data_IF_513315003085
#
_entry.id   IF_513315003085
#
_cell.length_a   1.000
_cell.length_b   1.000
_cell.length_c   1.000
_cell.angle_alpha   90.00
_cell.angle_beta   90.00
_cell.angle_gamma   90.00
#
_symmetry.space_group_name_H-M   'P 1'
#
loop_
_entity.id
_entity.type
_entity.pdbx_description
1 polymer ?
#
# COMPACT_ATOMS: atom_id res chain seq x y z
N UNK A 1 -29.51 -19.17 -3.24
CA UNK A 1 -28.57 -19.01 -3.34
C UNK A 1 -27.32 -19.76 -2.05
N UNK A 2 -26.52 -20.33 -2.45
CA UNK A 2 -25.49 -21.30 -0.79
C UNK A 2 -24.02 -20.56 -1.20
N UNK A 3 -23.31 -20.62 -0.50
CA UNK A 3 -21.84 -20.41 -0.37
C UNK A 3 -21.31 -21.33 -1.21
N UNK A 4 -21.58 -22.59 -1.73
CA UNK A 4 -20.89 -23.36 -2.45
C UNK A 4 -21.42 -22.98 -4.12
N UNK A 5 -22.16 -22.58 -4.52
CA UNK A 5 -23.07 -21.75 -5.38
C UNK A 5 -21.70 -20.64 -5.92
N UNK A 6 -21.49 -19.69 -4.90
CA UNK A 6 -20.89 -18.71 -5.10
C UNK A 6 -19.33 -18.99 -5.04
N UNK A 7 -18.45 -20.07 -4.21
CA UNK A 7 -17.68 -20.62 -4.63
C UNK A 7 -17.35 -20.85 -6.26
N UNK A 8 -17.91 -22.09 -6.69
CA UNK A 8 -18.44 -22.39 -8.00
C UNK A 8 -18.08 -21.22 -8.84
N UNK A 9 -18.98 -20.49 -8.56
CA UNK A 9 -19.26 -18.98 -9.56
C UNK A 9 -17.59 -18.27 -9.62
N UNK A 10 -17.27 -17.98 -8.12
CA UNK A 10 -16.08 -17.54 -8.61
C UNK A 10 -15.01 -17.67 -9.21
N UNK A 11 -14.86 -19.22 -9.14
CA UNK A 11 -13.63 -20.24 -9.45
C UNK A 11 -13.86 -20.12 -10.75
N UNK A 12 -15.31 -20.56 -11.60
CA UNK A 12 -15.35 -20.10 -12.76
C UNK A 12 -15.14 -18.69 -13.21
N UNK A 13 -15.21 -17.74 -12.34
CA UNK A 13 -14.96 -16.58 -13.27
C UNK A 13 -13.49 -16.42 -13.56
N UNK A 14 -12.54 -16.58 -12.49
CA UNK A 14 -11.43 -16.78 -12.66
C UNK A 14 -10.36 -17.46 -13.78
N UNK A 15 -10.91 -18.59 -13.57
CA UNK A 15 -10.87 -19.81 -14.89
C UNK A 15 -10.76 -19.17 -15.89
N UNK A 16 -12.11 -18.75 -16.13
CA UNK A 16 -12.48 -18.25 -17.51
C UNK A 16 -12.80 -19.36 -18.30
N UNK A 17 -13.05 -20.99 -17.10
CA UNK A 17 -13.20 -22.44 -17.68
C UNK A 17 -13.90 -23.28 -16.74
N UNK A 18 -14.96 -23.74 -16.42
CA UNK A 18 -15.57 -24.63 -15.78
C UNK A 18 -14.50 -25.98 -15.84
N UNK A 19 -14.25 -26.24 -16.63
CA UNK A 19 -12.84 -27.59 -16.42
C UNK A 19 -11.45 -27.22 -15.80
N UNK A 20 -10.84 -25.92 -15.99
CA UNK A 20 -10.19 -25.50 -15.02
C UNK A 20 -10.40 -24.89 -13.67
N UNK A 21 -11.74 -24.75 -13.69
CA UNK A 21 -11.71 -24.04 -12.33
C UNK A 21 -12.53 -25.96 -11.13
N UNK A 22 -12.89 -26.96 -12.08
CA UNK A 22 -13.05 -28.04 -11.53
C UNK A 22 -11.84 -28.88 -11.34
N UNK A 23 -10.51 -28.42 -11.52
CA UNK A 23 -9.37 -28.50 -11.45
C UNK A 23 -9.07 -28.17 -10.31
N UNK A 24 -8.95 -26.65 -10.33
CA UNK A 24 -8.43 -26.25 -9.09
C UNK A 24 -9.41 -26.72 -7.98
N UNK A 25 -10.79 -26.68 -8.27
CA UNK A 25 -11.82 -26.85 -6.39
C UNK A 25 -11.48 -28.50 -6.35
N UNK A 26 -10.62 -29.38 -6.70
CA UNK A 26 -10.42 -30.72 -6.91
C UNK A 26 -12.21 -31.47 -6.96
N UNK A 27 -12.78 -30.75 -7.74
CA UNK A 27 -13.70 -31.74 -7.91
C UNK A 27 -14.64 -32.10 -9.70
N UNK A 28 -15.73 -32.58 -9.75
CA UNK A 28 -15.89 -32.92 -11.26
C UNK A 28 -16.81 -32.09 -11.68
N UNK A 29 -16.35 -31.40 -12.91
CA UNK A 29 -17.31 -30.90 -13.76
C UNK A 29 -18.70 -30.85 -13.91
N UNK A 30 -19.13 -32.00 -13.90
CA UNK A 30 -20.91 -31.70 -13.77
C UNK A 30 -21.56 -31.03 -12.94
N UNK A 31 -20.89 -31.15 -11.33
CA UNK A 31 -21.43 -30.46 -10.06
C UNK A 31 -21.45 -29.22 -10.56
N UNK A 32 -19.99 -28.60 -10.97
CA UNK A 32 -20.40 -27.06 -11.22
C UNK A 32 -21.67 -26.39 -12.04
N UNK A 33 -21.47 -27.17 -13.16
CA UNK A 33 -21.92 -26.58 -14.38
C UNK A 33 -23.58 -26.44 -13.99
N UNK A 34 -24.02 -27.61 -13.56
CA UNK A 34 -25.49 -27.49 -12.59
C UNK A 34 -25.39 -26.61 -11.35
N UNK A 35 -24.74 -26.22 -10.80
CA UNK A 35 -24.82 -25.23 -9.31
C UNK A 35 -24.74 -24.24 -10.33
N UNK A 36 -23.95 -23.68 -11.27
CA UNK A 36 -23.70 -22.22 -11.82
C UNK A 36 -25.34 -22.07 -12.67
N UNK A 37 -25.76 -23.38 -13.10
CA UNK A 37 -27.16 -22.67 -13.95
C UNK A 37 -28.25 -23.04 -12.59
N UNK A 38 -28.47 -23.60 -11.48
CA UNK A 38 -29.23 -23.18 -10.74
C UNK A 38 -29.29 -21.81 -10.15
N UNK A 39 -27.75 -21.27 -9.93
CA UNK A 39 -27.43 -20.17 -9.40
C UNK A 39 -28.48 -19.03 -10.69
N UNK A 40 -27.98 -18.80 -11.41
CA UNK A 40 -28.89 -18.20 -12.74
C UNK A 40 -29.95 -18.67 -12.67
N UNK A 41 -30.90 -19.52 -12.55
CA UNK A 41 -32.17 -19.92 -12.39
C UNK A 41 -32.66 -18.91 -11.56
N UNK A 42 -32.29 -19.48 -9.98
CA UNK A 42 -32.32 -18.86 -8.93
C UNK A 42 -32.69 -17.24 -8.82
N UNK A 43 -31.43 -16.22 -9.76
CA UNK A 43 -31.53 -15.29 -9.41
C UNK A 43 -32.09 -14.69 -10.91
N UNK A 44 -32.72 -15.21 -12.24
CA UNK A 44 -33.89 -15.22 -12.94
C UNK A 44 -32.08 -14.04 -14.37
N UNK A 45 -30.95 -14.32 -14.04
CA UNK A 45 -30.62 -13.86 -14.93
C UNK A 45 -29.17 -14.53 -15.07
N UNK A 46 -28.45 -14.52 -16.34
CA UNK A 46 -27.60 -15.07 -16.80
C UNK A 46 -26.22 -14.42 -16.21
N UNK A 47 -25.35 -15.20 -15.77
CA UNK A 47 -24.14 -14.88 -14.67
C UNK A 47 -22.80 -14.46 -15.94
N UNK A 48 -23.07 -15.84 -17.29
CA UNK A 48 -21.85 -15.86 -18.02
C UNK A 48 -22.56 -15.54 -19.10
N UNK A 49 -21.11 -15.55 -20.56
CA UNK A 49 -21.47 -15.68 -21.62
C UNK A 49 -20.74 -16.58 -21.89
N UNK A 50 -21.08 -17.61 -23.14
CA UNK A 50 -20.05 -18.53 -23.26
C UNK A 50 -19.92 -17.71 -25.26
N UNK A 51 -18.49 -18.03 -25.09
CA UNK A 51 -18.14 -17.88 -26.09
C UNK A 51 -16.24 -18.73 -26.80
N UNK A 52 -16.21 -18.49 -27.68
CA UNK A 52 -15.17 -18.81 -28.78
C UNK A 52 -13.80 -19.23 -27.66
N UNK A 53 -13.51 -18.06 -26.73
CA UNK A 53 -12.18 -17.99 -25.90
C UNK A 53 -12.91 -18.43 -24.75
N UNK A 54 -13.64 -18.79 -24.23
CA UNK A 54 -14.10 -19.04 -22.69
C UNK A 54 -15.25 -18.49 -22.46
N UNK A 55 -15.23 -18.53 -21.25
CA UNK A 55 -16.26 -17.92 -20.32
C UNK A 55 -15.89 -16.70 -20.27
N UNK A 56 -16.96 -15.37 -20.37
CA UNK A 56 -16.50 -14.48 -19.50
C UNK A 56 -17.83 -13.97 -19.14
N UNK A 57 -18.00 -13.37 -18.17
CA UNK A 57 -18.80 -12.45 -17.20
C UNK A 57 -20.16 -11.68 -17.34
N UNK A 58 -21.05 -11.43 -17.76
CA UNK A 58 -22.63 -11.00 -17.70
C UNK A 58 -22.18 -9.44 -17.24
N UNK A 59 -22.89 -8.06 -17.01
CA UNK A 59 -22.83 -7.13 -16.00
C UNK A 59 -23.13 -8.09 -14.65
N UNK A 60 -24.57 -8.61 -14.69
CA UNK A 60 -25.12 -8.99 -13.68
C UNK A 60 -24.18 -10.09 -12.89
N UNK A 61 -22.81 -10.83 -14.11
CA UNK A 61 -22.50 -10.89 -13.24
C UNK A 61 -21.07 -10.62 -12.67
N UNK A 62 -20.23 -9.66 -13.32
CA UNK A 62 -19.39 -8.91 -12.79
C UNK A 62 -20.15 -7.85 -11.15
N UNK A 63 -21.37 -7.61 -11.33
CA UNK A 63 -21.99 -7.26 -9.88
C UNK A 63 -21.87 -8.21 -8.94
N UNK A 64 -22.23 -9.30 -9.40
CA UNK A 64 -22.40 -10.94 -8.38
C UNK A 64 -20.75 -11.06 -7.86
N UNK A 65 -19.96 -10.71 -8.66
CA UNK A 65 -18.51 -11.48 -8.51
C UNK A 65 -17.96 -10.14 -7.43
N UNK A 66 -18.24 -9.04 -7.63
CA UNK A 66 -17.88 -7.68 -6.77
C UNK A 66 -18.22 -8.41 -5.32
N UNK A 67 -19.60 -7.94 -4.89
CA UNK A 67 -20.36 -8.66 -4.06
C UNK A 67 -19.89 -9.79 -3.34
N UNK A 68 -19.95 -10.70 -3.98
CA UNK A 68 -19.71 -12.77 -3.32
C UNK A 68 -18.07 -12.26 -3.03
N UNK A 69 -17.01 -11.46 -3.44
CA UNK A 69 -15.60 -11.09 -2.94
C UNK A 69 -16.14 -10.69 -1.27
N UNK A 70 -16.82 -9.94 -1.48
CA UNK A 70 -17.10 -9.02 0.23
C UNK A 70 -17.61 -10.12 1.14
N UNK A 71 -18.24 -11.04 0.17
CA UNK A 71 -19.34 -12.09 1.49
C UNK A 71 -17.94 -12.80 1.90
N UNK A 72 -17.03 -13.17 1.08
CA UNK A 72 -16.24 -14.51 1.61
C UNK A 72 -15.19 -13.47 2.19
N UNK A 73 -14.85 -11.75 2.47
CA UNK A 73 -13.99 -11.42 3.26
C UNK A 73 -14.93 -11.92 4.69
N UNK A 74 -16.28 -11.22 4.50
CA UNK A 74 -17.19 -11.25 5.84
C UNK A 74 -16.95 -12.79 6.49
N UNK A 75 -17.22 -13.89 5.70
CA UNK A 75 -16.96 -15.07 6.30
C UNK A 75 -15.55 -15.24 7.01
N UNK A 76 -14.56 -15.22 6.01
CA UNK A 76 -13.09 -15.19 6.70
C UNK A 76 -13.06 -14.22 8.03
N UNK A 77 -13.36 -13.17 8.44
CA UNK A 77 -13.21 -12.18 9.20
C UNK A 77 -14.59 -12.98 10.80
N UNK A 78 -15.53 -13.65 10.39
CA UNK A 78 -15.88 -14.29 11.37
C UNK A 78 -15.27 -15.64 11.61
N UNK A 79 -14.50 -16.35 10.99
CA UNK A 79 -14.01 -17.60 11.05
C UNK A 79 -12.61 -17.01 12.39
N UNK A 80 -12.19 -16.20 11.72
CA UNK A 80 -10.81 -15.39 12.51
C UNK A 80 -11.11 -14.79 13.86
N UNK A 81 -12.51 -14.47 13.97
CA UNK A 81 -13.19 -13.73 14.96
C UNK A 81 -13.23 -15.05 16.07
N UNK A 82 -13.73 -16.10 15.41
CA UNK A 82 -13.96 -16.94 16.30
C UNK A 82 -12.90 -17.94 16.69
N UNK A 83 -11.88 -17.99 16.11
CA UNK A 83 -10.38 -18.62 15.91
C UNK A 83 -9.58 -17.66 17.41
N UNK A 84 -9.63 -16.58 17.72
CA UNK A 84 -9.13 -15.55 18.11
C UNK A 84 -9.94 -15.09 19.35
N UNK A 85 -10.99 -16.25 19.95
CA UNK A 85 -11.55 -16.30 21.01
C UNK A 85 -10.24 -16.60 22.37
N UNK A 86 -10.10 -15.12 22.56
CA UNK A 86 -8.86 -15.51 23.58
C UNK A 86 -7.76 -14.85 23.97
N UNK A 87 -7.57 -13.40 23.84
CA UNK A 87 -6.12 -12.75 24.38
C UNK A 87 -5.80 -11.89 23.85
N UNK A 88 -6.08 -11.88 21.88
CA UNK A 88 -5.48 -11.16 20.73
C UNK A 88 -3.69 -10.97 20.97
N UNK A 89 -3.09 -11.89 22.04
CA UNK A 89 -1.46 -12.60 22.19
C UNK A 89 -1.25 -13.13 21.06
N UNK A 90 -2.42 -14.32 20.36
CA UNK A 90 -2.07 -14.56 19.04
C UNK A 90 -2.89 -14.53 18.07
N UNK A 91 -2.19 -14.86 16.92
CA UNK A 91 -3.64 -14.85 15.56
C UNK A 91 -2.62 -14.04 14.39
N UNK A 92 -2.74 -13.66 13.32
CA UNK A 92 -2.63 -13.26 12.17
C UNK A 92 -3.16 -11.72 11.79
N UNK A 93 -1.44 -10.61 11.59
CA UNK A 93 -1.99 -9.42 11.06
C UNK A 93 -1.61 -9.40 9.50
N UNK A 94 -2.43 -8.83 8.75
CA UNK A 94 -1.50 -8.36 7.40
C UNK A 94 -1.61 -6.75 7.48
N UNK A 95 -0.42 -6.41 7.07
CA UNK A 95 0.04 -5.18 6.86
C UNK A 95 0.15 -5.03 5.70
N UNK A 96 0.12 -3.26 5.02
CA UNK A 96 0.67 -2.82 4.14
C UNK A 96 1.41 -1.34 4.18
N UNK A 97 2.64 -1.35 3.63
CA UNK A 97 3.89 -0.52 3.91
C UNK A 97 3.91 0.07 2.38
N UNK A 98 4.25 1.29 2.70
CA UNK A 98 4.79 1.92 1.32
C UNK A 98 6.19 2.19 1.77
N UNK A 99 7.24 2.12 1.25
CA UNK A 99 8.43 2.26 1.06
C UNK A 99 8.59 3.88 2.15
N UNK A 100 8.49 4.87 1.78
CA UNK A 100 8.82 6.06 2.53
C UNK A 100 8.61 5.97 4.11
N UNK A 101 7.19 4.92 4.48
CA UNK A 101 7.26 5.21 5.71
C UNK A 101 7.92 4.04 6.52
N UNK A 102 8.66 3.06 5.51
CA UNK A 102 9.38 1.95 6.44
C UNK A 102 10.10 1.86 7.61
N UNK A 103 10.70 2.74 8.26
CA UNK A 103 11.52 3.16 9.33
C UNK A 103 10.74 3.54 10.44
N UNK A 104 9.42 3.77 10.17
CA UNK A 104 8.18 4.22 11.45
C UNK A 104 7.88 2.89 11.43
N UNK A 105 7.39 2.06 10.16
CA UNK A 105 6.66 0.74 10.47
C UNK A 105 7.48 -0.55 11.26
N UNK A 106 8.67 -0.30 10.87
CA UNK A 106 9.65 -1.31 11.45
C UNK A 106 9.93 -1.22 12.87
N UNK A 107 10.05 0.15 12.90
CA UNK A 107 10.27 0.28 14.61
C UNK A 107 8.82 -0.03 15.40
N UNK A 108 7.12 0.33 14.79
CA UNK A 108 6.59 0.20 15.49
C UNK A 108 6.14 -1.51 15.50
N UNK A 109 6.12 -1.93 14.21
CA UNK A 109 6.18 -3.68 14.07
C UNK A 109 7.08 -4.55 15.51
N UNK A 110 8.65 -3.52 15.56
CA UNK A 110 9.50 -4.69 16.35
C UNK A 110 8.89 -4.18 18.14
N UNK A 111 8.71 -3.03 18.16
CA UNK A 111 8.07 -2.77 19.75
C UNK A 111 6.56 -3.91 19.74
N UNK A 112 5.94 -4.33 18.97
CA UNK A 112 4.53 -4.94 18.94
C UNK A 112 5.11 -6.39 19.23
N UNK A 113 5.79 -6.62 18.57
CA UNK A 113 6.31 -8.39 18.37
C UNK A 113 7.06 -8.52 19.27
N UNK A 114 7.78 -7.43 20.08
CA UNK A 114 8.51 -7.64 21.18
C UNK A 114 6.91 -8.33 22.57
N UNK A 115 5.87 -7.36 22.26
CA UNK A 115 5.05 -8.09 23.34
C UNK A 115 4.08 -8.89 22.63
N UNK A 116 4.01 -8.92 21.69
CA UNK A 116 3.04 -10.30 21.21
C UNK A 116 3.84 -10.95 20.11
N UNK A 117 5.07 -12.01 20.58
CA UNK A 117 5.83 -12.45 19.74
C UNK A 117 4.94 -13.88 18.78
N UNK A 118 3.49 -14.07 19.52
CA UNK A 118 2.89 -15.33 18.85
C UNK A 118 2.09 -14.71 17.63
N UNK A 119 2.04 -13.68 17.55
CA UNK A 119 1.28 -12.88 16.46
C UNK A 119 2.52 -13.43 14.95
N UNK A 120 1.69 -14.01 13.78
CA UNK A 120 2.38 -13.98 12.54
C UNK A 120 2.13 -12.55 12.06
N UNK A 121 2.98 -12.49 11.06
CA UNK A 121 2.96 -10.91 10.71
C UNK A 121 2.95 -10.82 8.58
N UNK A 122 2.09 -10.71 7.98
CA UNK A 122 2.40 -10.61 6.69
C UNK A 122 2.22 -9.20 6.59
N UNK A 123 3.66 -8.75 5.85
CA UNK A 123 3.92 -7.45 5.55
C UNK A 123 3.96 -7.36 3.64
N UNK A 124 3.55 -6.40 3.16
CA UNK A 124 3.41 -6.35 1.78
C UNK A 124 3.46 -4.70 1.55
N UNK A 125 4.17 -4.78 0.38
CA UNK A 125 4.90 -3.57 0.05
C UNK A 125 4.41 -3.04 -1.07
N UNK A 126 3.98 -2.03 -1.05
CA UNK A 126 3.21 -1.42 -2.95
C UNK A 126 2.96 0.10 -2.93
N UNK A 127 2.50 0.19 -3.79
CA UNK A 127 1.95 1.97 -4.15
C UNK A 127 1.02 2.38 -3.06
N UNK A 128 0.63 3.61 -2.32
CA UNK A 128 -0.55 4.00 -1.46
C UNK A 128 -1.89 3.57 -2.03
N UNK A 129 -1.98 3.69 -3.64
CA UNK A 129 -3.44 3.40 -4.20
C UNK A 129 -3.73 1.68 -3.83
N UNK A 130 -2.57 1.44 -4.69
CA UNK A 130 -2.95 -0.38 -4.54
C UNK A 130 -3.07 -1.12 -3.13
N UNK A 131 -2.33 -0.02 -2.22
CA UNK A 131 -2.29 -0.49 -0.53
C UNK A 131 -4.23 -0.22 0.08
N UNK A 132 -4.45 0.85 -0.07
CA UNK A 132 -5.89 1.74 0.15
C UNK A 132 -6.58 0.78 0.13
N UNK A 133 -6.80 0.38 -1.32
CA UNK A 133 -8.00 -0.70 -2.43
C UNK A 133 -8.14 -2.36 -1.71
N UNK A 134 -6.23 -2.23 -1.09
CA UNK A 134 -6.43 -3.97 -0.45
C UNK A 134 -6.91 -3.75 0.62
N UNK A 135 -6.77 -2.70 1.68
CA UNK A 135 -7.33 -2.85 2.68
C UNK A 135 -8.77 -2.28 2.49
N UNK A 136 -9.48 -1.48 1.65
CA UNK A 136 -11.19 -1.45 1.59
C UNK A 136 -11.52 -2.63 0.89
N UNK A 137 -10.83 -3.98 0.50
CA UNK A 137 -11.11 -5.31 0.06
C UNK A 137 -11.28 -6.01 1.31
N UNK A 138 -10.56 -5.59 2.93
CA UNK A 138 -10.48 -6.47 3.54
C UNK A 138 -8.84 -7.75 3.57
N UNK A 139 -8.43 -7.62 2.95
CA UNK A 139 -6.81 -8.02 2.15
C UNK A 139 -6.38 -7.75 3.03
N UNK A 140 -5.70 -6.63 3.57
CA UNK A 140 -4.92 -6.20 4.59
C UNK A 140 -6.08 -5.24 5.73
N UNK A 141 -5.44 -5.45 7.04
CA UNK A 141 -5.80 -4.95 8.41
C UNK A 141 -5.21 -3.57 8.69
N UNK A 142 -4.19 -3.36 8.40
CA UNK A 142 -3.48 -1.69 8.92
C UNK A 142 -2.86 -1.61 7.27
N UNK A 143 -2.07 0.09 7.18
CA UNK A 143 -1.27 0.71 6.53
C UNK A 143 -0.39 1.74 7.30
N UNK A 144 0.89 1.17 6.97
CA UNK A 144 2.01 2.42 7.24
C UNK A 144 2.11 3.06 5.72
N UNK A 145 1.39 4.44 6.19
CA UNK A 145 1.36 5.62 4.98
C UNK A 145 2.14 6.82 5.29
N UNK A 146 2.31 7.72 4.12
CA UNK A 146 2.55 8.99 4.80
C UNK A 146 1.62 9.79 4.13
N UNK A 147 0.95 10.89 5.03
CA UNK A 147 0.00 12.24 4.89
C UNK A 147 1.37 13.59 5.10
N UNK A 148 1.02 14.85 3.87
CA UNK A 148 1.01 16.18 4.03
C UNK A 148 0.21 16.86 4.84
N UNK A 149 -0.62 16.21 4.85
CA UNK A 149 -1.69 17.23 5.58
C UNK A 149 -2.82 16.29 6.52
N UNK A 150 -3.54 16.91 7.41
CA UNK A 150 -5.00 16.13 7.87
C UNK A 150 -5.94 16.14 7.33
N UNK A 151 -5.95 15.46 5.94
CA UNK A 151 -7.03 15.28 5.30
C UNK A 151 -7.68 13.75 5.78
N UNK A 152 -8.70 14.46 6.00
CA UNK A 152 -10.02 12.88 6.01
C UNK A 152 -9.61 12.18 5.18
N UNK A 153 -8.92 11.07 5.00
CA UNK A 153 -9.18 9.87 4.15
C UNK A 153 -10.08 8.87 4.21
N UNK A 154 -10.95 8.99 5.09
CA UNK A 154 -12.38 7.78 5.48
C UNK A 154 -11.94 6.80 6.42
N UNK A 155 -10.56 6.88 6.50
CA UNK A 155 -9.47 5.74 7.33
C UNK A 155 -9.65 6.20 9.08
N UNK A 156 -9.40 5.69 9.89
CA UNK A 156 -8.93 5.82 11.02
C UNK A 156 -7.46 5.83 10.98
N UNK A 157 -7.02 7.11 11.26
CA UNK A 157 -5.01 7.18 11.54
C UNK A 157 -4.63 7.77 12.70
N UNK A 158 -3.33 7.01 12.73
CA UNK A 158 -2.72 7.24 13.87
C UNK A 158 -1.28 8.17 13.35
N UNK A 159 -0.57 9.11 13.70
CA UNK A 159 0.27 9.68 13.63
C UNK A 159 1.22 9.07 14.45
N UNK A 160 2.60 8.14 13.79
CA UNK A 160 3.84 7.97 14.67
C UNK A 160 4.74 8.69 14.69
N UNK A 161 4.79 9.86 13.70
CA UNK A 161 6.35 10.42 13.66
C UNK A 161 5.64 11.93 12.74
N UNK A 162 6.71 12.73 12.93
CA UNK A 162 7.07 13.99 12.35
C UNK A 162 7.84 13.42 11.14
N UNK A 163 7.94 13.76 9.57
CA UNK A 163 9.09 13.72 9.02
C UNK A 163 9.41 15.18 8.45
N UNK A 164 10.84 15.27 8.13
CA UNK A 164 11.07 16.52 6.67
C UNK A 164 11.51 15.96 5.75
N UNK A 165 11.00 16.55 4.63
CA UNK A 165 11.19 16.47 3.30
C UNK A 165 12.70 17.10 3.23
N UNK A 166 14.08 16.52 2.35
CA UNK A 166 15.11 16.86 2.35
C UNK A 166 15.49 16.25 1.01
N UNK A 167 16.78 17.10 0.73
CA UNK A 167 17.22 16.54 -0.57
C UNK A 167 18.37 15.41 0.21
N UNK A 168 18.12 14.02 -0.11
CA UNK A 168 19.27 13.00 -0.42
C UNK A 168 19.77 12.70 -1.79
N UNK A 169 20.94 12.77 -1.08
CA UNK A 169 22.33 12.78 -1.87
C UNK A 169 23.71 12.29 -1.17
N UNK A 170 24.25 11.82 -2.41
CA UNK A 170 25.93 11.33 -2.05
C UNK A 170 26.59 12.45 -1.52
N UNK A 171 27.41 11.91 -0.75
CA UNK A 171 28.44 13.08 0.20
C UNK A 171 28.78 14.04 -1.08
N UNK A 172 29.46 13.58 -2.15
CA UNK A 172 30.46 14.03 -3.21
C UNK A 172 29.68 14.52 -4.43
N UNK A 173 28.02 14.86 -4.38
CA UNK A 173 27.11 15.33 -5.35
C UNK A 173 26.20 16.61 -4.96
N UNK A 174 26.97 16.54 -3.38
CA UNK A 174 26.08 18.16 -2.50
C UNK A 174 26.58 19.04 -3.08
N UNK A 175 25.23 20.22 -3.93
CA UNK A 175 25.67 21.52 -4.23
C UNK A 175 25.50 22.63 -3.46
N UNK A 176 26.11 22.26 -2.08
CA UNK A 176 26.48 23.15 -0.97
C UNK A 176 27.20 22.66 0.41
N UNK A 177 28.70 22.07 0.23
CA UNK A 177 29.05 21.05 1.15
C UNK A 177 29.54 21.81 1.99
N UNK A 178 29.69 23.15 1.82
CA UNK A 178 30.29 24.18 3.23
C UNK A 178 29.17 24.92 4.28
N UNK A 179 28.00 24.40 3.53
CA UNK A 179 26.44 24.57 4.17
C UNK A 179 25.78 23.46 4.62
N UNK A 180 24.93 24.25 6.16
CA UNK A 180 24.08 23.05 6.72
C UNK A 180 22.52 22.68 5.53
N UNK A 181 22.13 23.33 5.09
CA UNK A 181 21.29 23.40 4.31
C UNK A 181 21.42 24.17 3.02
N UNK A 182 20.98 23.78 2.05
CA UNK A 182 21.01 23.84 0.79
C UNK A 182 20.33 25.13 -0.11
N UNK A 183 21.06 26.08 -0.41
CA UNK A 183 20.29 27.30 -1.16
C UNK A 183 19.61 27.01 -2.48
N UNK A 184 18.22 27.47 -2.84
CA UNK A 184 17.52 26.71 -3.79
C UNK A 184 17.85 26.87 -4.87
N UNK A 185 18.80 28.22 -5.32
CA UNK A 185 19.95 28.83 -6.11
C UNK A 185 20.86 27.87 -6.78
N UNK A 186 21.63 27.10 -5.83
CA UNK A 186 22.56 25.89 -5.82
C UNK A 186 22.16 24.75 -6.46
N UNK A 187 20.44 24.28 -6.33
CA UNK A 187 20.20 23.39 -7.55
C UNK A 187 20.16 23.62 -8.72
N UNK A 188 20.47 24.80 -9.23
CA UNK A 188 20.31 25.10 -10.63
C UNK A 188 21.39 24.13 -11.42
N UNK A 189 20.69 23.73 -13.03
CA UNK A 189 21.57 22.47 -13.27
C UNK A 189 22.29 21.29 -12.50
N UNK A 190 21.79 20.74 -11.00
CA UNK A 190 21.98 19.59 -10.58
C UNK A 190 20.99 18.90 -11.21
N UNK A 191 21.69 17.53 -11.32
CA UNK A 191 20.54 16.44 -11.82
C UNK A 191 19.65 16.19 -10.58
N UNK A 192 18.59 15.70 -11.07
CA UNK A 192 17.50 15.29 -10.14
C UNK A 192 16.86 14.01 -10.17
N UNK A 193 16.30 13.19 -9.63
CA UNK A 193 15.84 11.91 -9.80
C UNK A 193 14.57 12.43 -8.99
N UNK A 194 13.58 12.81 -9.41
CA UNK A 194 12.10 12.88 -8.69
C UNK A 194 10.68 11.68 -8.56
N UNK A 195 10.57 11.59 -7.21
CA UNK A 195 9.48 10.61 -7.28
C UNK A 195 8.23 11.44 -8.26
N UNK A 196 7.44 10.61 -9.06
CA UNK A 196 6.82 10.95 -9.83
C UNK A 196 5.07 10.25 -9.12
N UNK A 197 3.99 11.02 -9.09
CA UNK A 197 2.78 10.25 -8.35
C UNK A 197 1.92 10.59 -9.54
N UNK A 198 1.01 9.41 -9.95
CA UNK A 198 -0.28 9.89 -10.62
C UNK A 198 -1.30 10.23 -9.86
N UNK A 199 -1.43 10.68 -8.45
CA UNK A 199 -2.02 10.77 -7.62
C UNK A 199 -1.24 12.73 -7.88
N UNK A 200 -2.98 13.93 -7.91
CA UNK A 200 -2.92 15.19 -7.86
C UNK A 200 -1.75 15.87 -7.35
N UNK A 201 -1.27 15.27 -6.13
CA UNK A 201 0.17 16.33 -5.96
C UNK A 201 1.19 15.73 -5.29
N UNK A 202 2.43 15.41 -5.70
CA UNK A 202 3.45 15.24 -5.18
C UNK A 202 4.10 16.19 -3.96
N UNK A 203 4.83 15.66 -3.16
CA UNK A 203 6.03 16.69 -2.56
C UNK A 203 7.13 17.41 -3.39
N UNK A 204 6.92 16.63 -4.42
CA UNK A 204 8.44 17.50 -5.38
C UNK A 204 7.86 18.20 -6.38
N UNK A 205 6.47 18.82 -6.26
CA UNK A 205 6.00 19.49 -6.86
C UNK A 205 6.19 20.83 -6.28
N UNK A 206 6.12 20.70 -5.03
CA UNK A 206 6.86 22.10 -3.92
C UNK A 206 7.86 22.22 -4.43
N UNK A 207 9.23 21.33 -4.70
CA UNK A 207 10.18 21.76 -4.70
C UNK A 207 10.42 22.65 -6.32
N UNK A 208 10.03 21.59 -7.25
CA UNK A 208 9.93 22.00 -9.27
C UNK A 208 9.46 23.39 -8.49
N UNK A 209 8.18 24.10 -7.94
CA UNK A 209 7.74 25.42 -8.55
C UNK A 209 8.69 26.25 -7.45
N UNK A 210 9.16 25.76 -6.40
CA UNK A 210 10.09 26.79 -5.54
C UNK A 210 11.54 27.22 -6.40
N UNK A 211 12.17 26.19 -7.47
CA UNK A 211 12.68 26.22 -8.51
C UNK A 211 12.35 27.02 -9.61
N UNK A 212 11.17 27.02 -9.93
CA UNK A 212 10.62 28.22 -11.05
C UNK A 212 10.39 29.52 -10.70
N UNK A 213 9.92 29.53 -8.73
CA UNK A 213 9.63 31.08 -8.51
C UNK A 213 10.98 31.68 -8.21
N UNK A 214 12.47 31.06 -8.08
CA UNK A 214 13.77 31.00 -8.45
C UNK A 214 14.40 31.42 -9.81
N UNK A 215 13.66 31.66 -10.71
CA UNK A 215 13.65 31.82 -11.86
C UNK A 215 14.41 30.78 -12.97
N UNK A 216 14.26 29.42 -12.28
CA UNK A 216 15.34 28.43 -13.46
C UNK A 216 14.36 27.20 -13.11
N UNK A 217 14.62 26.33 -14.13
CA UNK A 217 13.57 25.16 -14.08
C UNK A 217 14.82 24.12 -13.71
N UNK A 218 14.97 23.23 -12.64
CA UNK A 218 14.93 22.14 -12.39
C UNK A 218 15.73 21.23 -13.38
N UNK A 219 16.72 20.49 -12.93
CA UNK A 219 17.25 19.72 -14.22
C UNK A 219 16.89 18.18 -13.55
N UNK A 220 15.84 17.55 -13.77
CA UNK A 220 14.94 16.12 -13.97
C UNK A 220 15.48 15.20 -14.93
N UNK A 221 16.71 14.51 -14.73
CA UNK A 221 17.21 13.38 -15.01
C UNK A 221 16.40 12.01 -15.15
N UNK A 222 15.74 11.91 -14.01
CA UNK A 222 14.98 10.82 -13.99
C UNK A 222 13.62 10.82 -13.39
N UNK A 223 12.35 10.49 -13.45
CA UNK A 223 10.92 10.47 -13.11
C UNK A 223 10.93 8.44 -12.19
N UNK A 224 10.76 8.03 -10.76
CA UNK A 224 11.13 7.51 -10.01
C UNK A 224 9.10 6.98 -10.07
N UNK A 225 8.60 6.37 -10.16
CA UNK A 225 7.41 5.72 -9.85
C UNK A 225 7.16 5.26 -8.12
N UNK A 226 8.62 4.89 -7.82
CA UNK A 226 9.09 4.35 -6.48
C UNK A 226 10.09 4.68 -5.81
N UNK A 227 10.05 4.69 -4.26
CA UNK A 227 11.21 5.32 -3.03
C UNK A 227 12.47 4.50 -3.63
N UNK A 228 11.87 3.35 -3.95
CA UNK A 228 13.21 2.38 -4.28
C UNK A 228 14.06 3.00 -5.13
N UNK A 229 13.21 2.86 -6.19
CA UNK A 229 14.22 3.35 -7.45
C UNK A 229 14.90 4.45 -7.48
N UNK A 230 14.12 5.65 -6.61
CA UNK A 230 14.89 7.09 -6.54
C UNK A 230 16.13 6.81 -6.05
N UNK A 231 16.34 6.22 -4.60
CA UNK A 231 17.21 5.75 -3.61
C UNK A 231 18.25 4.92 -4.11
N UNK A 232 18.02 3.74 -5.23
CA UNK A 232 19.08 3.65 -6.47
C UNK A 232 19.82 4.16 -6.54
N UNK A 233 18.91 5.38 -7.99
CA UNK A 233 19.57 6.17 -8.70
C UNK A 233 20.14 6.95 -7.75
N UNK A 234 19.56 7.80 -6.77
CA UNK A 234 20.84 8.49 -6.05
C UNK A 234 22.22 7.89 -5.15
N UNK A 235 22.36 6.73 -4.85
CA UNK A 235 23.30 5.51 -4.35
C UNK A 235 24.07 5.57 -5.98
N UNK A 236 23.48 5.63 -6.98
CA UNK A 236 24.39 5.03 -8.22
C UNK A 236 25.24 6.62 -8.65
N UNK A 237 24.78 7.76 -7.61
CA UNK A 237 25.16 8.92 -8.59
C UNK A 237 24.71 9.42 -9.89
N UNK A 238 23.49 8.86 -10.08
CA UNK A 238 22.99 9.49 -11.14
C UNK A 238 22.06 11.27 -11.07
N UNK A 239 21.60 11.54 -9.48
CA UNK A 239 21.47 13.05 -9.18
C UNK A 239 21.40 12.58 -7.66
N UNK A 240 20.01 14.29 -7.44
CA UNK A 240 19.87 13.76 -6.06
C UNK A 240 18.09 13.58 -6.21
N UNK A 241 17.83 13.27 -4.77
CA UNK A 241 16.54 13.26 -4.79
C UNK A 241 15.55 14.12 -3.37
N UNK A 242 14.35 14.62 -3.86
CA UNK A 242 13.64 15.09 -2.15
C UNK A 242 12.84 14.26 -1.88
N UNK A 243 13.00 13.88 -0.57
CA UNK A 243 12.60 12.46 0.22
C UNK A 243 12.88 12.81 1.70
N UNK A 244 11.54 12.46 2.04
CA UNK A 244 11.50 12.26 3.70
C UNK A 244 12.75 11.42 4.37
N UNK A 245 13.72 12.23 5.06
CA UNK A 245 15.16 12.17 6.04
C UNK A 245 14.76 11.15 6.05
N UNK A 246 14.44 10.10 7.55
CA UNK A 246 14.50 8.94 7.49
C UNK A 246 14.46 8.04 6.73
N UNK A 247 14.37 8.36 5.39
CA UNK A 247 14.90 7.18 4.47
C UNK A 247 16.06 6.77 4.76
N UNK A 248 17.04 7.64 5.17
CA UNK A 248 18.36 7.29 5.47
C UNK A 248 18.69 5.90 6.59
N UNK A 249 17.30 5.84 7.53
CA UNK A 249 17.85 5.04 8.57
C UNK A 249 17.47 3.29 7.78
N UNK A 250 16.99 3.93 6.41
CA UNK A 250 16.66 1.81 5.90
C UNK A 250 18.31 1.86 4.62
N UNK A 251 19.43 2.53 5.19
CA UNK A 251 20.36 2.20 4.33
C UNK A 251 21.37 2.48 5.06
N UNK A 252 21.88 2.55 6.50
CA UNK A 252 22.71 1.83 7.16
C UNK A 252 23.92 1.74 6.51
N UNK A 253 25.07 2.95 6.45
CA UNK A 253 26.60 3.02 6.27
C UNK A 253 26.63 3.38 4.66
N UNK A 254 25.41 3.52 3.71
CA UNK A 254 25.54 4.34 2.82
C UNK A 254 26.01 5.63 2.54
N UNK A 255 26.69 5.89 1.75
CA UNK A 255 27.65 7.50 1.72
C UNK A 255 26.45 8.25 1.20
N UNK A 256 25.45 8.76 2.20
CA UNK A 256 24.45 9.53 1.85
C UNK A 256 24.28 10.09 3.21
N UNK A 257 23.70 11.20 2.36
CA UNK A 257 23.57 12.24 3.54
C UNK A 257 22.05 13.22 2.93
N UNK A 258 21.28 13.70 3.96
CA UNK A 258 20.01 14.47 4.00
C UNK A 258 20.55 15.94 4.44
N UNK A 259 20.14 16.87 3.65
CA UNK A 259 20.11 17.95 3.64
C UNK A 259 18.56 19.13 3.15
N UNK A 260 18.48 20.18 4.47
CA UNK A 260 16.68 21.02 4.01
C UNK A 260 17.28 21.88 2.78
N UNK A 261 16.30 22.32 2.23
CA UNK A 261 16.49 23.41 1.17
C UNK A 261 16.11 24.53 2.00
N UNK A 262 16.90 25.63 1.90
CA UNK A 262 16.68 26.92 2.74
C UNK A 262 15.14 27.43 2.12
N UNK A 263 14.45 27.62 3.20
CA UNK A 263 12.58 27.87 2.24
C UNK A 263 11.85 27.25 2.62
N UNK A 264 12.12 26.12 2.73
CA UNK A 264 11.16 25.06 1.89
C UNK A 264 11.00 23.96 2.85
N UNK A 265 10.21 24.28 4.55
CA UNK A 265 10.23 23.64 5.33
C UNK A 265 8.79 22.76 4.98
N UNK A 266 9.00 21.34 4.21
CA UNK A 266 8.02 20.88 4.06
C UNK A 266 8.08 19.75 5.09
N UNK A 267 7.13 19.11 5.63
CA UNK A 267 6.97 18.47 6.85
C UNK A 267 6.13 17.22 6.38
N UNK A 268 6.48 16.00 6.40
CA UNK A 268 5.01 14.53 6.08
C UNK A 268 5.17 14.04 7.32
N UNK A 269 4.01 13.26 7.80
CA UNK A 269 3.92 12.59 8.96
C UNK A 269 3.58 10.94 8.71
N UNK A 270 4.55 9.96 9.16
CA UNK A 270 4.02 8.63 8.86
C UNK A 270 3.00 8.45 9.72
N UNK A 271 2.09 7.71 9.01
CA UNK A 271 1.02 7.58 9.89
C UNK A 271 0.63 5.80 10.33
N UNK A 272 -0.07 5.50 10.80
CA UNK A 272 -0.69 3.91 10.88
C UNK A 272 -2.38 4.30 10.54
N UNK A 273 -2.86 3.61 9.68
CA UNK A 273 -4.00 4.19 9.03
C UNK A 273 -4.73 2.69 8.94
N UNK A 274 -5.77 2.08 9.44
CA UNK A 274 -7.14 1.53 9.08
C UNK A 274 -8.47 1.78 9.07
N UNK A 275 -9.25 0.34 8.51
CA UNK A 275 -10.71 0.95 8.55
C UNK A 275 -11.43 0.24 10.00
N UNK A 276 -12.17 0.95 10.25
CA UNK A 276 -12.68 0.51 11.58
C UNK A 276 -13.65 -0.65 11.62
N UNK A 277 -14.37 -0.72 10.24
CA UNK A 277 -14.87 -2.03 9.97
C UNK A 277 -13.66 -3.28 9.68
N UNK A 278 -12.92 -3.34 9.82
CA UNK A 278 -11.51 -4.38 9.71
C UNK A 278 -11.53 -5.16 11.64
N UNK A 279 -11.39 -3.95 12.44
CA UNK A 279 -11.12 -4.84 14.02
C UNK A 279 -11.82 -5.80 14.60
N UNK A 280 -12.28 -6.60 13.74
CA UNK A 280 -12.99 -7.95 14.07
C UNK A 280 -11.89 -8.84 14.99
N UNK A 281 -10.66 -8.82 14.79
CA UNK A 281 -9.59 -9.69 15.36
C UNK A 281 -8.89 -8.98 16.68
N UNK A 282 -8.96 -9.71 17.87
CA UNK A 282 -8.87 -8.64 18.62
C UNK A 282 -7.08 -8.44 18.71
N UNK A 283 -6.16 -9.05 18.13
CA UNK A 283 -4.40 -9.04 18.06
C UNK A 283 -4.82 -7.43 16.74
N UNK A 284 -5.90 -7.80 16.04
CA UNK A 284 -5.52 -6.55 14.93
C UNK A 284 -5.99 -5.35 15.90
N UNK A 285 -7.13 -4.96 16.56
CA UNK A 285 -7.78 -4.18 17.62
C UNK A 285 -6.39 -4.07 18.43
N UNK A 286 -5.72 -4.93 19.24
CA UNK A 286 -4.73 -4.58 19.83
C UNK A 286 -3.34 -3.68 19.27
N UNK A 287 -3.17 -4.05 17.91
CA UNK A 287 -2.38 -3.34 17.26
C UNK A 287 -2.47 -1.78 16.52
N UNK A 288 -3.79 -1.76 16.58
CA UNK A 288 -3.84 -0.07 15.90
C UNK A 288 -4.53 0.32 17.43
N UNK A 289 -4.64 -0.40 18.83
CA UNK A 289 -5.04 0.83 20.01
C UNK A 289 -3.90 0.81 20.89
N UNK A 290 -2.93 -0.28 20.88
CA UNK A 290 -2.08 0.29 21.94
C UNK A 290 -0.56 1.12 21.27
N UNK A 291 -0.83 1.67 22.36
CA UNK A 291 0.01 3.17 21.87
C UNK A 291 1.57 2.67 22.26
N UNK A 292 2.54 2.89 21.22
CA UNK A 292 3.36 2.29 21.28
C UNK A 292 4.51 3.72 21.98
N UNK A 293 5.48 2.96 22.61
CA UNK A 293 6.17 3.95 23.44
C UNK A 293 7.28 5.07 22.35
#
# INVERSE_FOLDING_TARGET
MKIRQLEYFCAVAEEKSISAAARELHVAQPPISRQIAQLEEELGVQLFLRGSKGMSLTDAGQSLYQQTQQIFQDIRRVEDSVRSVGTGMSGRIKLGVIYSAMSYALHYINEYHSRCPQVELFIRVGSPQELIESLNRGELHALFLRTAAREPSGLQERILGEDKLELIMREDLDPAPELNEVPIERLEGVPMCLLRSDDLWSYNDFLVQECQRSGFTPNVTCHCYDTPMAMQMVLSGFGISFLPKSILSTHPGAPLKAKPVRGLPIRSYAVLAWNSAVLSAPCVQRFVEEKMT
#
